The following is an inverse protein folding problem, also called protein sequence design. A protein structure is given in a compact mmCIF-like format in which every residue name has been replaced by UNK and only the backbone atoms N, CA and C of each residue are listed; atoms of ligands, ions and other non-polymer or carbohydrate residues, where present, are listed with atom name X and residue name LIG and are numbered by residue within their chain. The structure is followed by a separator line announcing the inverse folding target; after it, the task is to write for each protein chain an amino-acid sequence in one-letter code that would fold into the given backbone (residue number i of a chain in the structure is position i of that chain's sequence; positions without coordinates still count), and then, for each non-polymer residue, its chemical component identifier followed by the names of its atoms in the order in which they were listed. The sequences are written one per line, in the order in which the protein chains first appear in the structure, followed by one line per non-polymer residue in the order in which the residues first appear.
data_IF_759180606078
#
_entry.id   IF_759180606078
#
_cell.length_a   1.000
_cell.length_b   1.000
_cell.length_c   1.000
_cell.angle_alpha   90.00
_cell.angle_beta   90.00
_cell.angle_gamma   90.00
#
_symmetry.space_group_name_H-M   'P 1'
#
loop_
_entity.id
_entity.type
_entity.pdbx_description
1 polymer ?
#
# COMPACT_ATOMS: atom_id res chain seq x y z
N UNK A 1 11.70 23.93 6.66
CA UNK A 1 10.77 23.92 5.99
C UNK A 1 10.11 22.10 5.79
N UNK A 2 9.49 21.73 6.18
CA UNK A 2 8.57 20.63 6.30
C UNK A 2 7.94 20.66 4.64
N UNK A 3 8.57 19.85 3.80
CA UNK A 3 7.63 19.59 2.28
C UNK A 3 6.58 19.15 2.93
N UNK A 4 5.23 19.31 3.59
CA UNK A 4 4.22 18.73 3.22
C UNK A 4 3.98 18.19 2.31
N UNK A 5 4.20 16.55 1.72
CA UNK A 5 4.03 16.17 0.63
C UNK A 5 2.21 16.38 0.19
N UNK A 6 2.02 16.56 -0.95
CA UNK A 6 0.90 16.73 -1.30
C UNK A 6 -0.11 15.62 -1.18
N UNK A 7 -0.52 15.59 -0.79
CA UNK A 7 -1.59 14.72 0.36
C UNK A 7 -1.53 13.73 -0.54
N UNK A 8 -0.89 12.20 0.05
CA UNK A 8 -0.74 11.53 -0.78
C UNK A 8 -2.24 10.18 0.16
N UNK A 9 -3.29 10.44 -1.11
CA UNK A 9 -4.56 10.32 -0.74
C UNK A 9 -4.47 8.53 -0.66
N UNK A 10 -5.27 8.19 0.92
CA UNK A 10 -5.39 6.44 0.76
C UNK A 10 -6.34 5.98 -0.19
N UNK A 11 -6.67 5.33 -0.88
CA UNK A 11 -7.64 4.20 -1.98
C UNK A 11 -8.85 4.32 -1.15
N UNK A 12 -9.76 4.27 -1.88
CA UNK A 12 -11.00 4.39 -1.37
C UNK A 12 -11.48 2.61 -0.75
N UNK A 13 -11.14 2.34 0.06
CA UNK A 13 -11.30 0.61 0.62
C UNK A 13 -12.67 0.65 1.35
N UNK A 14 -13.81 1.50 1.69
CA UNK A 14 -15.35 1.30 1.64
C UNK A 14 -16.17 0.68 1.23
N UNK A 15 -15.65 -0.25 -0.22
CA UNK A 15 -15.94 -0.74 -1.22
C UNK A 15 -15.46 -2.21 -1.35
N UNK A 16 -14.54 -2.57 -0.12
CA UNK A 16 -13.35 -3.90 -0.09
C UNK A 16 -13.51 -4.33 1.34
N UNK A 17 -13.61 -5.77 1.99
CA UNK A 17 -13.60 -6.15 2.73
C UNK A 17 -12.27 -6.18 3.03
N UNK A 18 -11.43 -5.32 3.94
CA UNK A 18 -10.11 -5.66 4.40
C UNK A 18 -9.99 -6.56 5.64
N UNK A 19 -9.33 -7.78 5.07
CA UNK A 19 -9.19 -8.46 6.34
C UNK A 19 -8.48 -8.01 7.76
N UNK A 20 -9.24 -8.29 8.89
CA UNK A 20 -8.62 -7.80 10.09
C UNK A 20 -7.25 -7.53 10.72
N UNK A 21 -6.73 -8.71 9.78
CA UNK A 21 -5.04 -8.68 10.12
C UNK A 21 -4.33 -7.84 9.23
N UNK A 22 -4.61 -7.05 8.26
CA UNK A 22 -4.15 -6.07 7.87
C UNK A 22 -4.10 -4.94 8.36
N UNK A 23 -2.26 -4.89 8.81
CA UNK A 23 -2.01 -3.26 9.48
C UNK A 23 -1.22 -2.39 8.44
N UNK A 24 -0.73 -2.94 6.83
CA UNK A 24 -0.34 -1.69 6.62
C UNK A 24 -0.75 -2.13 4.83
N UNK A 25 -1.22 -0.77 4.22
CA UNK A 25 -1.73 -1.11 2.84
C UNK A 25 -0.65 -0.05 2.11
N UNK A 26 -0.11 -0.83 0.93
CA UNK A 26 0.79 0.18 0.05
C UNK A 26 0.10 -0.30 -1.29
N UNK A 27 1.13 0.35 -2.08
CA UNK A 27 0.12 0.49 -3.85
C UNK A 27 2.21 0.44 -4.36
N UNK A 28 1.42 -0.68 -5.32
CA UNK A 28 2.54 -0.56 -6.49
C UNK A 28 2.27 0.31 -7.74
N UNK A 29 3.65 0.26 -8.29
CA UNK A 29 3.71 1.45 -9.54
C UNK A 29 2.83 0.73 -10.39
N UNK A 30 2.42 -0.32 -10.75
CA UNK A 30 1.23 -0.28 -11.77
C UNK A 30 -0.06 -0.02 -11.04
N UNK A 31 -0.35 0.03 -9.74
CA UNK A 31 -1.53 0.48 -9.20
C UNK A 31 -2.49 -0.54 -8.60
N UNK A 32 -1.80 -1.89 -8.34
CA UNK A 32 -2.58 -2.80 -7.67
C UNK A 32 -1.82 -2.38 -6.13
N UNK A 33 -2.69 -2.35 -4.81
CA UNK A 33 -3.00 -1.84 -3.78
C UNK A 33 -2.89 -3.77 -2.89
N UNK A 34 -2.42 -3.53 -1.89
CA UNK A 34 -2.03 -4.88 -0.95
C UNK A 34 -2.79 -4.44 0.42
N UNK A 35 -2.66 -5.35 1.03
CA UNK A 35 -2.99 -5.33 2.55
C UNK A 35 -1.68 -6.48 3.12
N UNK A 36 -1.02 -5.45 4.67
CA UNK A 36 0.33 -6.34 5.11
C UNK A 36 -0.36 -6.66 6.19
N UNK A 37 0.21 -8.06 6.98
CA UNK A 37 0.24 -8.02 8.78
C UNK A 37 1.34 -6.88 9.09
N UNK A 38 2.59 -7.30 8.29
CA UNK A 38 3.86 -6.49 8.84
C UNK A 38 4.52 -5.35 7.72
N UNK A 39 5.17 -4.83 8.46
CA UNK A 39 5.87 -3.71 7.51
C UNK A 39 6.19 -3.90 6.35
N UNK A 40 5.75 -4.03 4.94
CA UNK A 40 6.17 -4.81 3.89
C UNK A 40 8.25 -3.85 3.56
N UNK A 41 8.63 -4.57 2.64
CA UNK A 41 10.34 -4.02 2.45
C UNK A 41 9.49 -3.37 0.85
N UNK A 42 10.24 -2.31 0.54
CA UNK A 42 10.04 -1.21 -0.65
C UNK A 42 11.04 -2.02 -1.98
N UNK A 43 10.74 -2.45 -3.10
CA UNK A 43 11.76 -2.48 -4.47
C UNK A 43 11.80 -1.69 -5.32
N UNK A 44 12.11 -2.36 -6.57
CA UNK A 44 12.12 -1.10 -7.97
C UNK A 44 11.17 -0.72 -8.29
N UNK A 45 9.64 -1.35 -8.00
CA UNK A 45 8.42 -1.07 -8.71
C UNK A 45 7.05 -1.63 -7.82
N UNK A 46 7.46 -2.41 -6.66
CA UNK A 46 6.23 -2.07 -5.75
C UNK A 46 6.84 -2.25 -4.45
N UNK A 47 5.89 -3.04 -3.16
CA UNK A 47 5.96 -3.51 -1.98
C UNK A 47 6.27 -5.17 -2.48
N UNK A 48 6.68 -5.67 -1.12
CA UNK A 48 7.21 -7.10 -0.96
C UNK A 48 6.55 -7.86 0.74
N UNK A 49 6.31 -8.77 0.72
CA UNK A 49 6.10 -9.16 1.70
C UNK A 49 7.42 -9.91 2.69
N UNK A 50 7.88 -9.41 3.81
CA UNK A 50 9.44 -9.72 4.48
C UNK A 50 9.57 -10.93 4.73
N UNK A 51 8.65 -11.86 4.32
CA UNK A 51 8.47 -13.55 5.06
C UNK A 51 7.95 -13.98 6.38
N UNK A 52 7.59 -12.96 6.69
CA UNK A 52 7.47 -13.24 8.13
C UNK A 52 5.73 -12.92 8.05
N UNK A 53 4.87 -12.39 7.06
CA UNK A 53 3.94 -11.60 7.00
C UNK A 53 2.94 -12.34 6.28
N UNK A 54 1.28 -11.97 6.56
CA UNK A 54 0.72 -12.28 5.31
C UNK A 54 0.54 -11.24 4.52
N UNK A 55 0.02 -11.60 3.27
CA UNK A 55 -0.10 -10.55 2.25
C UNK A 55 -1.66 -10.72 1.13
N UNK A 56 -2.43 -9.75 1.15
CA UNK A 56 -2.94 -10.09 0.31
C UNK A 56 -3.69 -8.98 -0.72
N UNK A 57 -3.64 -8.97 -2.05
CA UNK A 57 -4.37 -7.77 -3.13
C UNK A 57 -5.91 -7.53 -2.67
N UNK A 58 -5.64 -5.71 -2.73
CA UNK A 58 -7.14 -5.71 -2.68
C UNK A 58 -7.54 -5.19 -3.41
N UNK A 59 -6.85 -4.13 -4.23
CA UNK A 59 -7.77 -3.75 -5.33
C UNK A 59 -6.57 -3.57 -6.99
N UNK A 60 -7.37 -2.88 -8.09
CA UNK A 60 -6.29 -2.58 -8.89
C UNK A 60 -7.02 -1.24 -9.18
N UNK A 61 -6.12 -0.31 -8.76
CA UNK A 61 -6.22 1.47 -9.83
C UNK A 61 -5.47 1.61 -10.48
N UNK A 62 -4.85 2.45 -10.85
CA UNK A 62 -4.43 3.41 -12.33
C UNK A 62 -3.04 3.24 -11.44
N UNK A 63 -1.84 3.53 -12.27
CA UNK A 63 -0.03 3.32 -11.88
C UNK A 63 -0.10 4.90 -11.88
N UNK A 64 0.57 5.00 -10.48
CA UNK A 64 1.13 5.77 -10.18
C UNK A 64 2.66 6.33 -9.81
N UNK A 65 3.33 7.09 -10.44
CA UNK A 65 4.66 7.47 -10.56
C UNK A 65 5.29 7.63 -9.11
N UNK A 66 4.43 8.22 -8.12
CA UNK A 66 5.31 8.39 -6.74
C UNK A 66 4.32 7.06 -5.84
N UNK A 67 4.28 5.98 -6.50
CA UNK A 67 3.89 5.03 -5.52
C UNK A 67 4.53 4.58 -4.24
N UNK A 68 5.94 4.57 -4.44
CA UNK A 68 6.75 4.72 -3.16
C UNK A 68 6.02 5.71 -1.81
N UNK A 69 5.53 6.59 -1.91
CA UNK A 69 5.34 7.26 -1.24
C UNK A 69 3.50 6.73 -0.49
N UNK A 70 3.13 5.86 -1.30
CA UNK A 70 1.79 5.14 -0.89
C UNK A 70 2.14 3.76 -0.13
N UNK A 71 2.77 4.26 1.17
CA UNK A 71 2.87 3.25 2.22
C UNK A 71 1.65 3.51 3.52
N UNK A 72 0.63 2.85 4.09
CA UNK A 72 0.21 3.76 4.63
C UNK A 72 -0.32 2.86 6.20
N UNK A 73 0.09 2.67 7.74
CA UNK A 73 -0.25 1.97 8.54
C UNK A 73 -1.65 2.53 8.77
N UNK A 74 -2.72 1.19 9.42
CA UNK A 74 -3.64 1.25 10.14
C UNK A 74 -3.86 1.47 11.12
#
# INVERSE_FOLDING_TARGET
MSLLKPDVLKPDLSAISVPEWVRFIAQDADGSWWGYSVEPLQNHRGWYENEVGEHVKLLQSAGCDRWYDHLFRL
#
